data_IF_892798172960
#
_entry.id   IF_892798172960
#
_cell.length_a   1.000
_cell.length_b   1.000
_cell.length_c   1.000
_cell.angle_alpha   90.00
_cell.angle_beta   90.00
_cell.angle_gamma   90.00
#
_symmetry.space_group_name_H-M   'P 1'
#
loop_
_entity.id
_entity.type
_entity.pdbx_description
1 polymer ?
#
# COMPACT_ATOMS: atom_id res chain seq x y z
N UNK A 1 32.10 -16.07 -11.16
CA UNK A 1 30.90 -16.45 -11.81
C UNK A 1 30.12 -15.84 -10.70
N UNK A 2 28.88 -14.95 -10.77
CA UNK A 2 27.59 -14.84 -9.54
C UNK A 2 27.01 -16.34 -9.45
N UNK A 3 26.76 -16.75 -8.15
CA UNK A 3 26.20 -17.65 -7.77
C UNK A 3 24.84 -17.32 -7.69
N UNK A 4 23.87 -17.53 -8.22
CA UNK A 4 22.60 -17.07 -8.23
C UNK A 4 21.95 -17.80 -7.66
N UNK A 5 21.43 -17.27 -6.19
CA UNK A 5 20.03 -18.14 -4.57
C UNK A 5 19.45 -19.01 -5.30
N UNK A 6 19.55 -20.40 -4.60
CA UNK A 6 18.80 -21.22 -4.80
C UNK A 6 17.17 -20.40 -4.05
N UNK A 7 16.12 -21.22 -4.94
CA UNK A 7 15.07 -20.23 -4.69
C UNK A 7 14.29 -20.90 -3.26
N UNK A 8 15.09 -21.49 -2.59
CA UNK A 8 14.54 -21.63 -1.06
C UNK A 8 15.60 -21.15 -0.19
N UNK A 9 16.98 -20.57 -1.12
CA UNK A 9 17.57 -19.44 0.01
C UNK A 9 16.98 -18.03 0.41
N UNK A 10 16.22 -18.09 -0.87
CA UNK A 10 16.06 -16.13 -1.20
C UNK A 10 14.76 -16.00 0.18
N UNK A 11 14.87 -15.12 0.79
CA UNK A 11 14.34 -14.23 1.66
C UNK A 11 13.16 -13.62 1.04
N UNK A 12 12.03 -13.81 1.17
CA UNK A 12 10.63 -13.42 0.31
C UNK A 12 10.36 -11.93 1.70
N UNK A 13 9.98 -11.01 1.35
CA UNK A 13 9.79 -10.42 2.34
C UNK A 13 8.83 -9.26 1.61
N UNK A 14 7.24 -8.60 2.27
CA UNK A 14 6.29 -7.83 1.45
C UNK A 14 6.36 -6.42 2.61
N UNK A 15 6.16 -5.36 2.45
CA UNK A 15 5.87 -4.05 2.89
C UNK A 15 4.36 -3.88 2.79
N UNK A 16 3.67 -4.49 3.91
CA UNK A 16 2.27 -3.99 4.01
C UNK A 16 1.83 -3.03 4.39
N UNK A 17 0.71 -1.92 4.17
CA UNK A 17 0.19 -0.89 4.28
C UNK A 17 -1.21 -0.76 5.06
N UNK A 18 -1.24 -0.31 6.18
CA UNK A 18 -2.82 -0.07 6.74
C UNK A 18 -3.75 -0.03 5.57
N UNK A 19 -4.75 -0.51 5.55
CA UNK A 19 -6.04 -0.29 4.21
C UNK A 19 -6.22 1.35 4.65
N UNK A 20 -7.11 2.19 5.13
CA UNK A 20 -6.68 3.62 5.42
C UNK A 20 -5.95 4.23 4.42
N UNK A 21 -4.49 4.41 5.16
CA UNK A 21 -3.24 4.71 4.87
C UNK A 21 -2.68 4.47 3.67
N UNK A 22 -3.19 3.70 2.92
CA UNK A 22 -3.42 3.30 1.48
C UNK A 22 -4.16 3.41 0.61
N UNK A 23 -5.30 3.71 0.84
CA UNK A 23 -6.50 4.42 0.43
C UNK A 23 -5.90 6.32 -0.05
N UNK A 24 -6.00 6.48 1.16
CA UNK A 24 -5.82 8.26 1.12
C UNK A 24 -4.10 8.53 0.30
N UNK A 25 -3.29 7.44 0.42
CA UNK A 25 -1.94 7.68 -0.63
C UNK A 25 -2.81 7.56 -2.11
N UNK A 26 -3.19 6.66 -2.42
CA UNK A 26 -3.20 6.85 -3.52
C UNK A 26 -4.63 7.73 -4.14
N UNK A 27 -5.36 8.36 -3.42
CA UNK A 27 -6.62 10.11 -3.20
C UNK A 27 -5.11 11.05 -3.73
N UNK A 28 -4.27 10.97 -2.76
CA UNK A 28 -3.85 12.05 -2.92
C UNK A 28 -2.45 11.95 -3.93
N UNK A 29 -2.05 10.91 -4.26
CA UNK A 29 -1.39 10.65 -5.78
C UNK A 29 -2.01 11.14 -6.61
N UNK A 30 -3.56 10.69 -6.81
CA UNK A 30 -3.83 10.61 -8.05
C UNK A 30 -4.54 11.90 -8.38
N UNK A 31 -5.10 12.28 -7.20
CA UNK A 31 -6.13 13.56 -7.64
C UNK A 31 -5.16 14.76 -7.06
N UNK A 32 -4.26 14.51 -6.51
CA UNK A 32 -3.47 16.28 -5.79
C UNK A 32 -2.09 16.21 -6.76
N UNK A 33 -1.37 14.87 -6.83
CA UNK A 33 0.06 15.00 -7.52
C UNK A 33 0.28 15.09 -8.84
N UNK A 34 -0.50 13.74 -9.58
CA UNK A 34 -0.58 14.09 -10.76
C UNK A 34 -2.16 14.31 -11.72
N UNK A 35 -2.86 15.39 -10.61
CA UNK A 35 -3.61 16.02 -11.21
C UNK A 35 -4.64 15.01 -12.00
N UNK A 36 -4.61 13.84 -12.30
CA UNK A 36 -5.26 12.82 -13.12
C UNK A 36 -6.38 12.37 -11.98
N UNK A 37 -6.88 12.91 -11.33
CA UNK A 37 -8.63 13.10 -10.59
C UNK A 37 -9.87 12.92 -11.73
N UNK A 38 -10.23 11.71 -11.89
CA UNK A 38 -11.36 11.83 -12.64
C UNK A 38 -12.48 13.15 -12.28
N UNK A 39 -12.72 13.85 -14.07
CA UNK A 39 -13.84 14.86 -13.42
C UNK A 39 -14.93 15.44 -12.77
N UNK A 40 -15.27 13.79 -12.30
CA UNK A 40 -17.04 13.27 -11.25
C UNK A 40 -16.39 13.46 -10.08
N UNK A 41 -15.10 13.51 -9.66
CA UNK A 41 -14.35 13.08 -8.16
C UNK A 41 -13.84 14.94 -7.67
N UNK A 42 -14.85 15.25 -7.01
CA UNK A 42 -14.92 16.18 -6.07
C UNK A 42 -14.06 16.64 -4.81
N UNK A 43 -14.56 15.12 -4.37
CA UNK A 43 -14.11 14.76 -2.60
C UNK A 43 -13.77 13.44 -2.71
N UNK A 44 -12.79 13.08 -1.54
CA UNK A 44 -12.84 11.44 -1.00
C UNK A 44 -13.77 10.93 -1.54
N UNK A 45 -15.07 11.24 -0.93
CA UNK A 45 -15.94 10.29 -0.94
C UNK A 45 -16.11 10.18 -1.95
N UNK A 46 -16.30 10.75 -3.28
CA UNK A 46 -17.00 10.47 -4.10
C UNK A 46 -15.61 9.52 -5.04
N UNK A 47 -14.18 9.93 -4.53
CA UNK A 47 -12.82 8.91 -4.91
C UNK A 47 -13.25 7.59 -4.30
N UNK A 48 -14.01 7.27 -3.25
CA UNK A 48 -14.01 5.87 -2.91
C UNK A 48 -15.25 5.22 -3.69
N UNK A 49 -16.19 6.08 -4.02
CA UNK A 49 -17.23 5.68 -4.78
C UNK A 49 -16.53 5.25 -5.97
N UNK A 50 -16.14 5.76 -6.51
CA UNK A 50 -15.65 5.90 -8.09
C UNK A 50 -14.57 4.37 -8.24
N UNK A 51 -13.68 4.71 -7.18
CA UNK A 51 -13.11 3.80 -7.44
C UNK A 51 -13.57 1.77 -6.54
N UNK A 52 -14.21 2.13 -6.13
CA UNK A 52 -15.06 0.90 -5.66
C UNK A 52 -16.10 0.48 -7.05
N UNK A 53 -16.95 1.12 -7.89
CA UNK A 53 -17.07 1.37 -9.13
C UNK A 53 -15.93 0.61 -9.99
N UNK A 54 -15.00 1.07 -10.19
CA UNK A 54 -14.49 0.28 -11.32
C UNK A 54 -13.66 -0.74 -10.91
N UNK A 55 -13.49 -0.76 -9.35
CA UNK A 55 -13.07 -2.39 -8.88
C UNK A 55 -14.36 -3.40 -9.51
N UNK A 56 -15.14 -2.97 -8.85
CA UNK A 56 -16.32 -3.87 -9.01
C UNK A 56 -16.74 -4.34 -10.35
N UNK A 57 -16.46 -3.16 -11.48
CA UNK A 57 -16.66 -4.19 -13.10
C UNK A 57 -14.99 -4.70 -13.04
N UNK A 58 -13.97 -4.16 -12.89
CA UNK A 58 -13.15 -5.19 -13.26
C UNK A 58 -13.54 -6.55 -12.92
N UNK A 59 -13.70 -6.68 -11.81
CA UNK A 59 -14.34 -8.17 -11.23
C UNK A 59 -15.06 -8.41 -11.77
N UNK A 60 -16.08 -7.87 -12.66
CA UNK A 60 -17.43 -8.59 -13.51
C UNK A 60 -16.82 -8.80 -14.74
N UNK A 61 -16.12 -8.29 -15.34
CA UNK A 61 -15.28 -7.89 -16.69
C UNK A 61 -14.06 -9.13 -16.65
N UNK A 62 -13.33 -9.28 -16.13
CA UNK A 62 -12.18 -9.70 -16.13
C UNK A 62 -10.64 -8.87 -16.50
N UNK A 63 -11.29 -7.83 -16.89
CA UNK A 63 -10.10 -6.35 -17.01
C UNK A 63 -10.08 -5.11 -16.88
N UNK A 64 -9.21 -4.24 -16.96
CA UNK A 64 -9.16 -2.87 -16.54
C UNK A 64 -10.03 -2.05 -17.82
N UNK A 65 -10.76 -0.84 -17.26
CA UNK A 65 -11.56 -0.33 -18.04
C UNK A 65 -10.62 1.07 -19.49
N UNK A 66 -9.74 1.13 -19.21
CA UNK A 66 -7.99 1.17 -19.54
C UNK A 66 -6.52 1.35 -18.98
N UNK A 67 -6.02 1.82 -20.00
CA UNK A 67 -4.87 1.85 -19.21
C UNK A 67 -4.30 3.26 -17.97
N UNK A 68 -4.88 3.74 -17.74
CA UNK A 68 -4.76 5.12 -17.09
C UNK A 68 -5.88 4.54 -15.70
N UNK A 69 -6.76 4.13 -15.85
CA UNK A 69 -7.78 2.84 -14.68
C UNK A 69 -6.92 1.55 -14.38
N UNK A 70 -6.44 1.16 -15.23
CA UNK A 70 -5.44 -0.31 -14.34
C UNK A 70 -4.67 0.08 -13.77
N UNK A 71 -4.12 1.79 -13.89
CA UNK A 71 -2.83 1.84 -12.95
C UNK A 71 -3.22 2.34 -12.22
N UNK A 72 -4.51 3.20 -11.84
CA UNK A 72 -4.87 3.65 -10.38
C UNK A 72 -5.52 1.86 -9.78
N UNK A 73 -6.22 0.99 -10.81
CA UNK A 73 -6.45 0.42 -9.71
C UNK A 73 -5.42 -0.73 -9.29
N UNK A 74 -4.17 -1.40 -10.12
CA UNK A 74 -3.01 -1.13 -9.45
C UNK A 74 -2.45 -1.14 -8.24
N UNK A 75 -2.63 0.14 -7.99
CA UNK A 75 -2.08 1.32 -6.62
C UNK A 75 -2.76 1.16 -5.67
N UNK A 76 -4.41 0.30 -5.83
CA UNK A 76 -5.54 0.85 -5.08
C UNK A 76 -5.69 -0.65 -4.58
N UNK A 77 -5.62 -1.68 -5.42
CA UNK A 77 -6.17 -3.20 -5.25
C UNK A 77 -5.69 -3.50 -3.90
N UNK A 78 -6.14 -3.97 -2.88
CA UNK A 78 -5.93 -5.32 -1.54
C UNK A 78 -4.18 -5.52 -1.90
N UNK A 79 -3.59 -5.59 -1.26
CA UNK A 79 -2.06 -6.26 -1.01
C UNK A 79 -2.18 -7.72 -0.93
N UNK A 80 -3.08 -8.04 -0.11
CA UNK A 80 -3.47 -9.64 0.28
C UNK A 80 -3.79 -10.26 -0.95
N UNK A 81 -4.41 -10.02 -2.01
CA UNK A 81 -4.66 -10.45 -3.28
C UNK A 81 -3.67 -10.19 -4.10
N UNK A 82 -2.92 -9.26 -4.55
CA UNK A 82 -2.19 -9.12 -5.60
C UNK A 82 -0.99 -10.08 -5.27
N UNK A 83 -0.43 -9.97 -4.12
CA UNK A 83 0.88 -10.43 -3.48
C UNK A 83 1.04 -12.25 -2.94
N UNK A 84 -0.25 -12.68 -2.74
CA UNK A 84 -0.65 -13.85 -2.30
C UNK A 84 0.11 -13.81 -0.87
N UNK A 85 -0.22 -13.23 -0.02
CA UNK A 85 0.72 -12.87 1.01
C UNK A 85 0.50 -14.25 2.01
N UNK A 86 -1.25 -14.50 2.36
CA UNK A 86 -1.16 -16.01 2.83
C UNK A 86 -1.00 -17.35 2.96
N UNK A 87 -0.37 -16.94 1.44
CA UNK A 87 -0.11 -18.63 0.84
C UNK A 87 1.68 -18.63 0.41
N UNK A 88 2.28 -17.45 0.84
CA UNK A 88 3.83 -17.43 0.94
C UNK A 88 4.38 -17.31 2.41
N UNK A 89 5.16 -18.10 2.99
CA UNK A 89 6.52 -17.55 3.54
C UNK A 89 7.03 -16.70 3.51
N UNK A 90 6.51 -15.25 3.47
CA UNK A 90 6.54 -14.07 3.55
C UNK A 90 6.62 -13.40 4.93
N UNK A 91 7.77 -12.90 4.75
CA UNK A 91 8.34 -11.96 6.19
C UNK A 91 7.29 -10.36 5.76
N UNK A 92 6.59 -10.32 6.84
CA UNK A 92 5.83 -8.82 6.95
C UNK A 92 6.43 -8.10 7.11
N UNK A 93 6.66 -6.42 6.44
CA UNK A 93 7.11 -5.54 7.44
C UNK A 93 6.37 -4.24 6.96
N UNK A 94 5.87 -3.49 8.49
CA UNK A 94 4.75 -3.24 8.03
C UNK A 94 5.59 -1.43 8.00
N UNK A 95 4.38 -0.90 7.07
CA UNK A 95 4.90 -0.16 6.50
C UNK A 95 4.16 1.20 7.53
N UNK A 96 4.34 1.52 8.28
CA UNK A 96 4.17 2.40 9.95
C UNK A 96 4.69 3.82 9.57
N UNK A 97 3.66 4.82 10.32
CA UNK A 97 4.62 6.21 10.37
C UNK A 97 5.63 6.03 11.40
N UNK A 98 5.47 5.01 12.29
CA UNK A 98 6.90 4.03 13.31
C UNK A 98 7.68 3.89 12.46
N UNK A 99 8.74 4.94 12.06
CA UNK A 99 9.65 4.57 10.92
C UNK A 99 11.14 3.17 12.03
N UNK A 100 11.03 3.52 13.26
CA UNK A 100 11.61 2.56 14.18
C UNK A 100 11.55 1.11 13.75
N UNK A 101 10.20 0.90 14.09
CA UNK A 101 9.17 -0.27 13.84
C UNK A 101 9.77 -1.19 12.42
N UNK A 102 9.52 0.18 11.28
CA UNK A 102 9.83 -0.72 9.72
C UNK A 102 11.49 -0.55 9.60
N UNK A 103 12.34 0.34 10.66
CA UNK A 103 14.03 -0.55 10.66
C UNK A 103 13.95 -1.51 10.87
N UNK A 104 13.25 -2.04 12.28
CA UNK A 104 13.75 -3.17 12.86
C UNK A 104 13.28 -4.32 12.00
N UNK A 105 11.75 -4.35 11.36
CA UNK A 105 11.59 -5.49 10.79
C UNK A 105 12.64 -5.48 9.42
N UNK A 106 12.61 -4.77 8.76
CA UNK A 106 13.49 -4.33 7.28
C UNK A 106 14.69 -4.96 8.01
N UNK A 107 15.54 -4.66 9.07
CA UNK A 107 17.17 -5.31 9.49
C UNK A 107 16.89 -6.66 10.08
N UNK A 108 15.67 -7.10 10.19
CA UNK A 108 15.57 -8.52 10.49
C UNK A 108 15.85 -9.24 9.11
N UNK A 109 14.96 -8.91 7.72
CA UNK A 109 14.86 -9.27 6.57
C UNK A 109 15.88 -9.11 6.34
N UNK A 110 17.27 -8.35 6.21
CA UNK A 110 18.75 -8.43 5.67
C UNK A 110 19.00 -8.98 6.44
N UNK A 111 18.99 -9.80 7.77
CA UNK A 111 20.11 -10.44 8.42
C UNK A 111 19.81 -11.36 8.08
N UNK A 112 18.50 -12.04 8.11
CA UNK A 112 18.02 -13.62 7.87
C UNK A 112 18.16 -13.56 6.10
N UNK A 113 18.67 -12.77 5.41
CA UNK A 113 19.09 -12.48 4.26
C UNK A 113 20.65 -12.47 3.99
N UNK A 114 21.43 -12.64 4.89
CA UNK A 114 23.25 -12.91 5.19
C UNK A 114 23.26 -11.47 4.48
N UNK A 115 22.80 -10.29 4.11
CA UNK A 115 23.21 -9.18 3.66
C UNK A 115 23.83 -8.46 5.22
N UNK A 116 25.44 -7.90 4.71
CA UNK A 116 26.27 -7.33 5.21
C UNK A 116 25.55 -6.10 6.21
N UNK A 117 25.79 -6.00 7.48
CA UNK A 117 25.17 -4.97 7.83
C UNK A 117 25.41 -3.24 7.37
N UNK A 118 26.43 -3.38 7.38
CA UNK A 118 27.25 -1.86 6.48
C UNK A 118 26.05 -1.82 5.49
N UNK A 119 25.36 -2.59 4.39
CA UNK A 119 25.65 -2.48 3.39
C UNK A 119 23.29 -2.46 3.21
N UNK A 120 22.86 -3.49 4.30
CA UNK A 120 21.86 -3.32 5.49
C UNK A 120 21.30 -1.85 5.69
N UNK A 121 22.13 -1.50 6.26
CA UNK A 121 21.91 0.05 7.03
C UNK A 121 22.43 1.16 6.10
N UNK A 122 22.69 0.88 4.82
CA UNK A 122 22.96 2.08 3.61
C UNK A 122 21.87 1.82 3.03
N UNK A 123 21.49 0.66 2.30
CA UNK A 123 19.90 0.33 1.81
C UNK A 123 18.73 1.21 2.49
N UNK A 124 18.89 0.77 4.07
CA UNK A 124 17.58 1.37 4.80
C UNK A 124 17.52 2.85 4.76
N UNK A 125 18.87 3.58 5.17
CA UNK A 125 19.02 5.03 4.69
C UNK A 125 18.46 5.77 3.83
N UNK A 126 18.25 4.95 2.28
CA UNK A 126 17.94 5.28 0.92
C UNK A 126 16.21 5.43 1.03
N UNK A 127 15.82 4.50 1.95
CA UNK A 127 14.35 4.17 2.14
C UNK A 127 13.91 4.32 3.20
N UNK A 128 14.46 5.03 4.07
CA UNK A 128 13.39 5.99 5.30
C UNK A 128 14.27 7.33 4.86
N UNK A 129 14.70 7.53 4.26
CA UNK A 129 15.32 9.31 3.84
C UNK A 129 14.35 9.46 2.87
N UNK A 130 13.99 8.89 1.81
CA UNK A 130 13.02 9.25 0.87
C UNK A 130 11.47 9.53 1.09
N UNK A 131 11.52 10.68 1.66
CA UNK A 131 10.15 11.42 1.59
C UNK A 131 10.58 11.82 -0.31
N UNK A 132 9.84 11.09 -1.03
CA UNK A 132 8.86 10.78 -2.22
C UNK A 132 8.25 11.62 -2.22
N UNK A 133 8.25 12.86 -2.92
CA UNK A 133 6.92 13.79 -3.01
C UNK A 133 5.87 13.80 -2.25
N UNK A 134 5.02 12.45 -3.18
CA UNK A 134 3.74 12.05 -2.40
C UNK A 134 4.15 11.25 -1.35
N UNK A 135 5.32 10.81 -0.62
CA UNK A 135 5.31 10.68 0.91
C UNK A 135 5.62 11.74 1.55
N UNK A 136 5.65 13.09 0.87
CA UNK A 136 6.21 14.11 2.55
C UNK A 136 4.62 15.31 1.93
N UNK A 137 3.86 15.29 1.17
CA UNK A 137 2.82 16.20 0.98
C UNK A 137 2.40 16.21 1.97
N UNK A 138 2.30 17.03 3.27
CA UNK A 138 1.94 17.41 4.27
C UNK A 138 1.41 16.16 4.83
N UNK A 139 1.63 16.12 5.84
CA UNK A 139 1.24 15.18 7.61
C UNK A 139 -0.33 15.71 7.80
N UNK A 140 -0.40 16.48 8.08
CA UNK A 140 -1.21 17.54 8.47
C UNK A 140 -2.89 17.01 7.34
N UNK A 141 -2.42 17.46 5.87
CA UNK A 141 -3.66 17.08 5.38
C UNK A 141 -3.74 15.48 5.30
N UNK A 142 -2.92 15.10 5.23
CA UNK A 142 -2.55 13.09 4.86
C UNK A 142 -3.95 12.73 7.03
N UNK A 143 -3.62 13.57 8.02
CA UNK A 143 -4.20 13.07 9.30
C UNK A 143 -5.63 13.70 8.49
N UNK A 144 -6.12 15.12 7.96
CA UNK A 144 -7.14 15.29 7.95
C UNK A 144 -8.17 14.92 6.98
N UNK A 145 -7.45 14.01 5.50
CA UNK A 145 -7.85 12.92 5.15
C UNK A 145 -8.35 12.00 5.75
N UNK A 146 -7.68 11.07 6.36
CA UNK A 146 -8.03 10.01 7.16
C UNK A 146 -8.96 10.40 8.10
N UNK A 147 -9.14 11.73 8.84
CA UNK A 147 -9.84 11.52 10.09
C UNK A 147 -11.83 11.82 9.12
N UNK A 148 -11.71 12.74 8.06
CA UNK A 148 -12.78 12.83 6.89
C UNK A 148 -12.99 11.34 6.62
N UNK A 149 -12.10 10.27 6.50
CA UNK A 149 -12.70 9.16 6.01
C UNK A 149 -13.05 8.30 6.86
N UNK A 150 -12.74 8.79 8.25
CA UNK A 150 -13.05 7.80 9.47
C UNK A 150 -14.44 8.04 9.75
N UNK A 151 -14.81 9.58 9.91
CA UNK A 151 -16.23 10.00 10.57
C UNK A 151 -17.06 10.10 9.29
N UNK A 152 -17.35 9.85 7.92
CA UNK A 152 -18.10 9.36 7.04
C UNK A 152 -17.82 7.95 6.78
N UNK A 153 -19.18 7.45 7.41
CA UNK A 153 -19.71 5.91 6.98
C UNK A 153 -19.68 5.50 5.91
N UNK A 154 -20.39 6.34 4.97
CA UNK A 154 -20.79 5.73 3.51
C UNK A 154 -19.51 5.75 2.74
N UNK A 155 -18.10 6.62 3.21
CA UNK A 155 -16.75 6.39 2.86
C UNK A 155 -16.49 5.04 3.13
N UNK A 156 -16.52 5.15 4.42
CA UNK A 156 -15.95 3.72 5.02
C UNK A 156 -16.28 2.39 4.57
N UNK A 157 -17.45 2.38 4.68
CA UNK A 157 -17.99 1.38 3.75
C UNK A 157 -18.01 0.88 2.41
N UNK A 158 -17.28 2.01 1.27
CA UNK A 158 -16.83 1.79 -0.01
C UNK A 158 -15.03 1.54 0.16
N UNK A 159 -14.34 1.86 1.35
CA UNK A 159 -13.11 1.49 1.87
C UNK A 159 -13.00 0.10 2.33
N UNK A 160 -14.22 -0.38 2.95
CA UNK A 160 -14.47 -1.71 3.29
C UNK A 160 -14.71 -2.95 2.22
N UNK A 161 -15.53 -2.31 1.42
CA UNK A 161 -15.79 -3.30 0.61
C UNK A 161 -14.50 -3.31 -0.40
N UNK A 162 -13.77 -2.37 -0.91
CA UNK A 162 -12.51 -2.16 -1.32
C UNK A 162 -11.51 -2.98 -0.57
N UNK A 163 -11.02 -2.98 -0.20
CA UNK A 163 -9.80 -3.64 0.91
C UNK A 163 -10.47 -4.56 2.23
N UNK A 164 -11.80 -4.96 1.97
CA UNK A 164 -11.68 -5.90 2.62
C UNK A 164 -11.44 -7.35 3.37
N UNK A 165 -10.29 -7.94 2.70
CA UNK A 165 -9.13 -8.56 2.75
C UNK A 165 -8.21 -7.99 3.36
N UNK A 166 -7.51 -6.86 3.14
CA UNK A 166 -6.45 -6.25 3.81
C UNK A 166 -7.06 -6.21 5.10
N UNK A 167 -8.39 -5.67 5.44
CA UNK A 167 -9.04 -5.73 6.83
C UNK A 167 -8.55 -6.95 7.51
N UNK A 168 -9.31 -7.62 6.89
CA UNK A 168 -9.25 -8.88 7.94
C UNK A 168 -7.39 -9.82 8.33
N UNK A 169 -7.14 -9.58 6.66
CA UNK A 169 -5.75 -9.69 7.50
C UNK A 169 -5.37 -9.18 8.32
N UNK A 170 -5.62 -7.36 8.72
CA UNK A 170 -4.62 -6.89 9.67
C UNK A 170 -5.50 -7.15 11.14
N UNK A 171 -6.18 -7.50 11.07
CA UNK A 171 -7.26 -7.89 12.25
C UNK A 171 -6.95 -9.09 12.62
N UNK A 172 -6.27 -10.23 11.60
CA UNK A 172 -6.16 -11.18 12.23
C UNK A 172 -4.18 -11.81 12.38
N UNK A 173 -3.74 -10.75 11.82
CA UNK A 173 -2.41 -10.73 12.55
C UNK A 173 -1.69 -9.28 13.29
N UNK A 174 -2.86 -8.90 13.97
CA UNK A 174 -3.11 -7.60 15.36
C UNK A 174 -1.58 -6.45 14.93
N UNK A 175 -2.02 -6.14 13.68
CA UNK A 175 -1.23 -4.93 13.46
C UNK A 175 -1.68 -3.74 14.03
#
# INVERSE_FOLDING_TARGET
MATWLKPWETVRFTIVREPIERFVSVYKFVCKFRSDCPAKVKTIHDFARWLYKIQKAELKKGKAASRSTQFITWHSWPQTRYCNIENNRTTLVHHSSNRQKMRQEMMTVFRRARIPQRVGNKALRHLLRSSTAHASENRTEKRNLKKEVMENNRTMEYIKAIYHQDFHFFEKHKF
#
